data_IF_031599697869
#
_entry.id   IF_031599697869
#
_cell.length_a   1.000
_cell.length_b   1.000
_cell.length_c   1.000
_cell.angle_alpha   90.00
_cell.angle_beta   90.00
_cell.angle_gamma   90.00
#
_symmetry.space_group_name_H-M   'P 1'
#
loop_
_entity.id
_entity.type
_entity.pdbx_description
1 polymer ?
#
# COMPACT_ATOMS: atom_id res chain seq x y z
N UNK A 1 10.80 4.43 -15.95
CA UNK A 1 11.36 3.22 -15.84
C UNK A 1 10.05 2.28 -16.03
N UNK A 2 10.19 1.55 -16.58
CA UNK A 2 9.12 0.72 -16.77
C UNK A 2 8.72 -0.16 -15.45
N UNK A 3 7.91 -0.05 -14.93
CA UNK A 3 7.33 -0.26 -13.43
C UNK A 3 6.99 -1.97 -13.51
N UNK A 4 7.71 -2.75 -13.89
CA UNK A 4 8.12 -4.05 -13.81
C UNK A 4 7.95 -4.54 -12.34
N UNK A 5 6.70 -4.27 -11.43
CA UNK A 5 7.25 -5.09 -10.12
C UNK A 5 7.01 -6.55 -10.01
N UNK A 6 7.91 -6.67 -9.37
CA UNK A 6 8.14 -8.41 -9.47
C UNK A 6 6.81 -8.87 -7.93
N UNK A 7 6.48 -10.34 -8.58
CA UNK A 7 5.80 -11.08 -7.53
C UNK A 7 6.79 -10.95 -5.95
N UNK A 8 7.69 -10.63 -5.82
CA UNK A 8 7.67 -11.13 -4.88
C UNK A 8 8.09 -9.44 -3.90
N UNK A 9 8.19 -8.55 -4.43
CA UNK A 9 8.16 -6.97 -4.05
C UNK A 9 6.95 -6.88 -3.19
N UNK A 10 5.59 -7.84 -4.66
CA UNK A 10 4.38 -7.59 -4.14
C UNK A 10 4.00 -8.40 -2.45
N UNK A 11 4.56 -9.49 -2.74
CA UNK A 11 4.69 -10.63 -1.19
C UNK A 11 5.43 -9.92 -0.08
N UNK A 12 6.27 -9.27 -0.24
CA UNK A 12 7.17 -8.75 0.50
C UNK A 12 6.48 -7.00 1.09
N UNK A 13 5.77 -6.48 0.38
CA UNK A 13 4.58 -5.40 0.28
C UNK A 13 3.44 -5.70 1.63
N UNK A 14 3.05 -6.89 0.89
CA UNK A 14 1.74 -7.70 1.77
C UNK A 14 2.10 -8.05 3.41
N UNK A 15 3.42 -8.51 3.29
CA UNK A 15 4.01 -8.91 4.45
C UNK A 15 4.13 -7.84 5.27
N UNK A 16 4.82 -6.77 4.97
CA UNK A 16 5.14 -5.38 5.60
C UNK A 16 4.05 -4.93 6.13
N UNK A 17 2.82 -5.27 5.46
CA UNK A 17 1.60 -4.56 6.12
C UNK A 17 0.56 -5.29 7.03
N UNK A 18 1.06 -7.08 6.90
CA UNK A 18 0.34 -8.21 7.88
C UNK A 18 1.09 -7.65 8.86
N UNK A 19 2.39 -7.60 8.97
CA UNK A 19 2.99 -7.61 10.28
C UNK A 19 2.83 -6.24 11.15
N UNK A 20 2.80 -5.36 10.10
CA UNK A 20 2.62 -3.56 10.73
C UNK A 20 1.21 -3.74 11.49
N UNK A 21 0.15 -4.30 10.92
CA UNK A 21 -0.75 -4.42 11.78
C UNK A 21 -0.89 -5.04 13.27
N UNK A 22 -0.45 -6.01 13.08
CA UNK A 22 0.01 -7.13 14.03
C UNK A 22 0.59 -6.88 15.08
N UNK A 23 1.97 -6.38 14.68
CA UNK A 23 2.61 -5.65 15.77
C UNK A 23 2.85 -3.91 15.84
N UNK A 24 2.25 -3.26 15.98
CA UNK A 24 1.82 -1.84 16.07
C UNK A 24 3.03 -0.97 16.95
N UNK A 25 3.62 -0.30 15.79
CA UNK A 25 4.63 0.44 16.32
C UNK A 25 4.07 1.81 16.82
N UNK A 26 4.19 2.73 17.75
CA UNK A 26 4.30 3.90 17.83
C UNK A 26 4.26 4.89 16.66
N UNK A 27 5.28 5.14 15.91
CA UNK A 27 5.28 5.64 14.38
C UNK A 27 5.69 4.70 13.34
N UNK A 28 5.42 5.08 12.10
CA UNK A 28 5.43 3.83 11.07
C UNK A 28 6.58 3.94 10.85
N UNK A 29 8.08 4.76 10.89
CA UNK A 29 9.05 4.97 10.48
C UNK A 29 10.17 4.28 11.25
N UNK A 30 9.40 3.57 12.02
CA UNK A 30 10.20 2.89 13.28
C UNK A 30 10.27 1.82 12.83
N UNK A 31 9.43 1.13 12.12
CA UNK A 31 9.96 -0.27 11.22
C UNK A 31 10.99 -0.02 10.33
N UNK A 32 11.60 1.08 9.82
CA UNK A 32 13.06 0.91 9.30
C UNK A 32 13.85 1.40 10.19
N UNK A 33 13.64 1.58 11.27
CA UNK A 33 14.96 1.91 12.38
C UNK A 33 16.02 0.67 12.62
N UNK A 34 16.96 0.92 12.87
CA UNK A 34 18.19 -0.19 13.37
C UNK A 34 18.24 -0.08 14.58
N UNK A 35 17.39 0.23 15.61
CA UNK A 35 17.02 0.45 17.37
C UNK A 35 16.88 -0.79 17.66
N UNK A 36 18.04 -1.15 18.61
CA UNK A 36 18.01 -2.49 18.85
C UNK A 36 16.10 -3.39 19.52
N UNK A 37 14.86 -2.05 20.13
CA UNK A 37 14.10 -2.27 20.54
C UNK A 37 12.89 -2.57 19.48
N UNK A 38 13.49 -1.81 18.01
CA UNK A 38 12.38 -1.74 17.11
C UNK A 38 12.89 -1.86 15.67
N UNK A 39 14.25 -3.14 15.73
CA UNK A 39 14.56 -3.56 14.14
C UNK A 39 14.50 -4.33 13.80
N UNK A 40 13.58 -4.18 12.98
CA UNK A 40 12.40 -5.32 12.21
C UNK A 40 13.68 -5.64 10.90
N UNK A 41 14.61 -6.42 10.87
CA UNK A 41 15.10 -7.18 9.73
C UNK A 41 14.45 -7.55 9.04
N UNK A 42 12.99 -7.62 8.51
CA UNK A 42 12.11 -8.00 7.45
C UNK A 42 12.12 -6.80 6.92
N UNK A 43 11.75 -5.81 7.13
CA UNK A 43 11.07 -4.48 6.94
C UNK A 43 12.32 -3.67 6.58
N UNK A 44 13.17 -3.89 7.50
CA UNK A 44 14.17 -2.43 7.12
C UNK A 44 15.07 -2.62 5.88
N UNK A 45 14.85 -3.78 5.14
CA UNK A 45 15.57 -4.01 3.46
C UNK A 45 14.58 -3.25 2.96
N UNK A 46 12.97 -3.51 3.01
CA UNK A 46 12.48 -3.15 1.67
C UNK A 46 11.88 -1.52 1.69
N UNK A 47 12.27 -0.83 1.42
CA UNK A 47 12.17 0.47 1.41
C UNK A 47 11.14 1.09 0.27
N UNK A 48 11.32 0.67 -0.51
CA UNK A 48 10.39 1.43 -1.91
C UNK A 48 10.00 0.72 -2.39
N UNK A 49 8.30 0.93 -2.56
CA UNK A 49 7.19 0.45 -3.63
C UNK A 49 6.45 0.82 -4.32
N UNK A 50 7.07 1.32 -5.45
CA UNK A 50 6.29 2.10 -6.46
C UNK A 50 5.17 1.25 -7.36
N UNK A 51 4.07 1.68 -7.53
CA UNK A 51 3.13 1.11 -8.12
C UNK A 51 2.68 2.04 -9.61
N UNK A 52 3.34 3.29 -10.08
CA UNK A 52 3.00 4.08 -10.64
C UNK A 52 4.75 4.73 -11.35
N UNK A 53 5.26 4.69 -12.55
CA UNK A 53 5.89 5.06 -13.54
C UNK A 53 6.12 6.75 -13.13
N UNK A 54 7.36 7.15 -11.64
CA UNK A 54 7.17 8.52 -12.07
C UNK A 54 7.79 9.29 -12.88
N UNK A 55 8.35 8.91 -13.88
CA UNK A 55 8.76 9.59 -14.60
C UNK A 55 7.47 9.92 -16.61
N UNK A 56 6.59 9.02 -16.04
CA UNK A 56 5.14 9.35 -16.94
C UNK A 56 4.00 9.35 -16.10
N UNK A 57 4.00 10.33 -15.17
CA UNK A 57 3.11 10.79 -14.14
C UNK A 57 2.23 11.76 -14.81
N UNK A 58 0.83 11.96 -15.33
CA UNK A 58 0.00 12.82 -15.43
C UNK A 58 -0.24 14.01 -14.88
N UNK A 59 -0.05 15.30 -15.20
CA UNK A 59 0.11 16.48 -14.36
C UNK A 59 -1.37 17.16 -13.99
N UNK A 60 -2.58 16.00 -13.97
CA UNK A 60 -3.75 16.50 -14.30
C UNK A 60 -4.30 15.90 -12.57
N UNK A 61 -3.67 14.39 -13.06
CA UNK A 61 -3.70 13.24 -11.50
C UNK A 61 -3.26 13.68 -10.49
N UNK A 62 -3.62 14.15 -8.91
CA UNK A 62 -2.80 14.55 -7.49
C UNK A 62 -2.77 12.91 -7.61
N UNK A 63 -3.33 11.74 -7.36
CA UNK A 63 -3.29 10.21 -6.90
C UNK A 63 -2.37 9.98 -8.11
N UNK A 64 -1.92 10.27 -9.12
CA UNK A 64 -0.90 9.56 -9.89
C UNK A 64 -0.53 8.46 -9.62
N UNK A 65 0.38 8.41 -8.45
CA UNK A 65 1.47 7.72 -7.44
C UNK A 65 0.80 6.49 -7.23
N UNK A 66 -0.78 6.25 -7.07
CA UNK A 66 -1.26 5.67 -6.80
C UNK A 66 -2.76 5.24 -7.26
N UNK A 67 -2.95 5.82 -8.39
CA UNK A 67 -4.19 5.13 -9.12
C UNK A 67 -3.73 4.06 -9.94
N UNK A 68 -2.94 3.69 -9.98
CA UNK A 68 -2.97 2.33 -10.87
C UNK A 68 -3.49 1.17 -9.94
N UNK A 69 -3.05 1.00 -8.56
CA UNK A 69 -3.49 0.09 -7.49
C UNK A 69 -4.81 0.30 -6.83
N UNK A 70 -5.33 1.87 -6.53
CA UNK A 70 -6.90 1.87 -6.36
C UNK A 70 -7.75 1.18 -7.61
N UNK A 71 -7.32 1.58 -8.89
CA UNK A 71 -8.12 0.38 -10.09
C UNK A 71 -8.32 -0.18 -10.13
N UNK A 72 -7.53 -1.14 -10.08
CA UNK A 72 -7.01 -2.30 -9.71
C UNK A 72 -7.98 -3.19 -8.51
N UNK A 73 -7.51 -2.41 -7.37
CA UNK A 73 -8.65 -2.56 -6.24
C UNK A 73 -10.28 -2.53 -6.10
N UNK A 74 -10.47 -1.71 -7.00
CA UNK A 74 -12.32 -1.29 -6.94
C UNK A 74 -12.60 -2.25 -8.28
N UNK A 75 -11.59 -2.93 -9.43
CA UNK A 75 -12.00 -3.82 -10.02
C UNK A 75 -12.22 -4.87 -9.82
N UNK A 76 -11.13 -5.47 -8.70
CA UNK A 76 -11.73 -6.43 -7.52
C UNK A 76 -12.86 -6.83 -6.93
N UNK A 77 -12.26 -5.66 -6.31
CA UNK A 77 -13.98 -5.49 -5.08
C UNK A 77 -14.89 -5.36 -5.32
N UNK A 78 -15.68 -4.96 -7.10
CA UNK A 78 -16.86 -4.92 -7.71
C UNK A 78 -16.86 -6.37 -7.93
N UNK A 79 -15.74 -6.93 -8.53
CA UNK A 79 -16.00 -8.14 -8.99
C UNK A 79 -16.36 -9.24 -7.85
N UNK A 80 -15.78 -9.48 -6.54
CA UNK A 80 -15.94 -10.34 -5.41
C UNK A 80 -16.69 -9.71 -4.10
N UNK A 81 -17.19 -8.70 -4.29
CA UNK A 81 -18.18 -7.60 -3.30
C UNK A 81 -19.53 -7.81 -3.98
N UNK A 82 -20.42 -8.59 -4.53
CA UNK A 82 -21.57 -7.89 -5.15
C UNK A 82 -22.62 -7.25 -4.34
N UNK A 83 -22.64 -6.06 -5.23
CA UNK A 83 -24.03 -4.83 -4.57
C UNK A 83 -25.17 -5.67 -3.92
N UNK A 84 -25.37 -5.51 -2.60
CA UNK A 84 -26.66 -6.07 -2.18
C UNK A 84 -27.66 -5.01 -2.52
N UNK A 85 -29.21 -5.09 -1.55
CA UNK A 85 -30.44 -4.37 -1.71
C UNK A 85 -30.12 -3.06 -0.86
N UNK A 86 -29.16 -3.37 0.43
CA UNK A 86 -29.00 -2.68 1.59
C UNK A 86 -27.67 -2.19 2.01
N UNK A 87 -26.93 -1.08 0.91
CA UNK A 87 -25.59 -0.34 1.40
C UNK A 87 -26.13 0.90 2.04
N UNK A 88 -24.82 0.77 3.11
CA UNK A 88 -24.51 1.93 3.70
C UNK A 88 -23.28 2.96 3.06
N UNK A 89 -23.52 4.24 2.47
CA UNK A 89 -22.32 4.85 2.31
C UNK A 89 -22.17 6.17 3.42
N UNK A 90 -20.66 5.90 3.46
CA UNK A 90 -20.22 6.88 4.41
C UNK A 90 -18.77 7.55 4.14
N UNK A 91 -18.17 8.40 4.80
CA UNK A 91 -16.66 8.75 4.66
C UNK A 91 -16.18 8.70 5.71
N UNK A 92 -14.76 7.67 5.28
CA UNK A 92 -13.59 7.32 6.12
C UNK A 92 -12.49 8.92 5.90
N UNK A 93 -12.00 8.69 7.12
CA UNK A 93 -10.64 9.62 6.86
C UNK A 93 -9.26 8.76 7.19
N UNK A 94 -8.07 8.83 6.54
CA UNK A 94 -7.01 8.34 7.15
C UNK A 94 -6.10 9.03 7.10
N UNK A 95 -5.77 9.33 8.52
CA UNK A 95 -4.71 10.20 9.20
C UNK A 95 -3.40 10.42 8.36
N UNK A 96 -3.05 11.47 8.23
CA UNK A 96 -2.08 11.97 7.69
C UNK A 96 -1.01 11.55 8.44
#
# INVERSE_FOLDING_TARGET
MNCSLSDQEVYCFLGILILSGYAPLPRRRRYWESNEDTHNILVVKSRYFHVADNTALPENDKMAKVRPLIDMLNAKFLQYAPIEKQISIDESMVPY
#
